data_IF_947995213120
#
_entry.id   IF_947995213120
#
_cell.length_a   1.000
_cell.length_b   1.000
_cell.length_c   1.000
_cell.angle_alpha   90.00
_cell.angle_beta   90.00
_cell.angle_gamma   90.00
#
_symmetry.space_group_name_H-M   'P 1'
#
loop_
_entity.id
_entity.type
_entity.pdbx_description
1 polymer ?
#
# COMPACT_ATOMS: atom_id res chain seq x y z
N UNK A 1 -13.29 10.80 7.35
CA UNK A 1 -12.26 9.76 6.81
C UNK A 1 -13.49 9.00 5.92
N UNK A 2 -12.31 9.43 4.50
CA UNK A 2 -13.19 8.54 3.15
C UNK A 2 -12.46 7.15 3.32
N UNK A 3 -13.58 6.17 2.98
CA UNK A 3 -12.47 4.68 3.30
C UNK A 3 -12.16 3.96 1.70
N UNK A 4 -12.38 5.14 0.58
CA UNK A 4 -11.51 4.65 -0.62
C UNK A 4 -10.08 4.94 -1.00
N UNK A 5 -9.87 5.78 0.58
CA UNK A 5 -8.57 6.27 0.51
C UNK A 5 -8.07 6.23 1.47
N UNK A 6 -8.32 5.39 2.41
CA UNK A 6 -8.06 4.70 3.59
C UNK A 6 -7.19 3.21 3.40
N UNK A 7 -5.65 3.54 4.28
CA UNK A 7 -5.34 2.14 4.35
C UNK A 7 -5.01 0.98 5.26
N UNK A 8 -5.56 0.04 4.82
CA UNK A 8 -5.55 -1.24 6.07
C UNK A 8 -4.15 -1.52 6.46
N UNK A 9 -3.71 -1.97 7.52
CA UNK A 9 -2.45 -2.28 8.25
C UNK A 9 -2.52 -4.21 7.61
N UNK A 10 -1.52 -4.95 7.38
CA UNK A 10 -1.61 -6.38 7.42
C UNK A 10 -0.48 -7.12 8.22
N UNK A 11 -0.86 -7.99 8.72
CA UNK A 11 0.62 -9.25 8.99
C UNK A 11 1.82 -9.32 8.53
N UNK A 12 1.62 -8.75 7.08
CA UNK A 12 2.47 -8.83 5.84
C UNK A 12 2.71 -7.11 5.33
N UNK A 13 2.86 -6.31 5.99
CA UNK A 13 2.28 -5.07 5.14
C UNK A 13 3.08 -3.97 4.46
N UNK A 14 4.48 -4.62 4.21
CA UNK A 14 5.85 -4.16 3.20
C UNK A 14 4.62 -4.77 1.32
N UNK A 15 4.55 -3.92 0.63
CA UNK A 15 4.27 -3.97 -0.79
C UNK A 15 5.60 -3.69 -1.75
N UNK A 16 5.97 -4.53 -2.78
CA UNK A 16 6.53 -4.59 -3.84
C UNK A 16 5.84 -3.67 -5.00
N UNK A 17 5.54 -2.50 -5.72
CA UNK A 17 5.49 -1.99 -6.73
C UNK A 17 6.36 -1.81 -7.90
N UNK A 18 6.37 -2.88 -8.63
CA UNK A 18 6.94 -2.89 -10.16
C UNK A 18 6.32 -3.48 -11.38
N UNK A 19 6.91 -3.40 -12.10
CA UNK A 19 6.44 -3.76 -13.79
C UNK A 19 6.25 -5.83 -13.41
N UNK A 20 5.81 -6.34 -14.07
CA UNK A 20 5.85 -7.99 -14.11
C UNK A 20 6.76 -8.55 -14.20
N UNK A 21 7.73 -8.00 -15.10
CA UNK A 21 9.00 -8.44 -15.20
C UNK A 21 10.52 -8.00 -14.40
N UNK A 22 10.56 -7.22 -14.04
CA UNK A 22 10.96 -6.30 -12.87
C UNK A 22 11.10 -6.75 -11.34
N UNK A 23 11.42 -7.47 -11.19
CA UNK A 23 10.69 -8.24 -9.50
C UNK A 23 12.50 -7.90 -8.51
N UNK A 24 13.47 -7.64 -9.20
CA UNK A 24 14.88 -7.26 -7.83
C UNK A 24 14.67 -5.80 -7.45
N UNK A 25 15.18 -6.06 -6.13
CA UNK A 25 15.24 -5.25 -5.66
C UNK A 25 15.84 -4.28 -5.25
N UNK A 26 17.38 -4.36 -6.31
CA UNK A 26 18.23 -3.77 -6.34
C UNK A 26 17.76 -3.34 -7.57
N UNK A 27 16.53 -3.11 -8.15
CA UNK A 27 16.44 -2.31 -9.25
C UNK A 27 16.00 -1.10 -9.13
N UNK A 28 16.36 0.23 -9.47
CA UNK A 28 15.98 1.29 -8.84
C UNK A 28 14.05 1.96 -9.72
N UNK A 29 13.61 0.99 -10.49
CA UNK A 29 12.93 1.44 -10.59
C UNK A 29 11.43 0.48 -10.24
N UNK A 30 12.18 -0.16 -8.81
CA UNK A 30 11.25 -1.23 -7.62
C UNK A 30 11.33 -0.19 -6.47
N UNK A 31 9.79 0.54 -6.00
CA UNK A 31 9.74 1.05 -4.74
C UNK A 31 9.39 -0.43 -4.22
N UNK A 32 9.44 -0.13 -2.51
CA UNK A 32 8.99 -0.57 -1.38
C UNK A 32 8.02 0.09 -0.55
N UNK A 33 6.59 -0.14 -0.33
CA UNK A 33 5.78 1.09 0.42
C UNK A 33 5.37 0.04 1.54
N UNK A 34 5.19 1.14 2.51
CA UNK A 34 4.68 0.35 3.58
C UNK A 34 3.84 1.11 4.47
N UNK A 35 2.51 1.45 4.10
CA UNK A 35 1.22 1.95 5.30
C UNK A 35 1.45 1.05 6.52
N UNK A 36 1.37 2.48 7.72
CA UNK A 36 1.77 3.27 8.41
C UNK A 36 0.95 3.73 9.66
N UNK A 37 -0.17 4.14 8.87
CA UNK A 37 -1.43 4.72 9.30
C UNK A 37 -2.24 4.85 8.57
N UNK A 38 -3.62 5.34 8.89
CA UNK A 38 -4.88 4.82 7.62
C UNK A 38 -5.19 5.50 6.57
N UNK A 39 -4.11 6.53 6.45
CA UNK A 39 -3.78 7.59 5.57
C UNK A 39 -2.47 8.11 5.47
N UNK A 40 -1.41 7.14 5.72
CA UNK A 40 -0.12 7.46 5.00
C UNK A 40 0.45 6.08 4.97
N UNK A 41 1.13 6.10 4.00
CA UNK A 41 2.49 5.29 3.47
C UNK A 41 3.50 5.88 3.37
N UNK A 42 4.62 5.34 4.00
CA UNK A 42 6.02 5.52 4.11
C UNK A 42 6.57 4.34 2.42
N UNK A 43 7.04 5.13 1.76
CA UNK A 43 8.07 4.43 0.52
C UNK A 43 9.42 4.63 0.67
N UNK A 44 10.56 4.03 0.87
CA UNK A 44 11.94 3.81 0.62
C UNK A 44 12.10 3.92 -1.46
N UNK A 45 12.66 4.93 -1.71
CA UNK A 45 12.87 5.53 -3.23
C UNK A 45 14.03 5.87 -2.97
N UNK A 46 14.51 5.89 -4.42
CA UNK A 46 16.41 6.59 -4.85
C UNK A 46 16.08 8.21 -4.53
N UNK A 47 15.80 8.66 -3.60
CA UNK A 47 15.65 10.22 -3.61
C UNK A 47 16.97 10.40 -2.99
N UNK A 48 17.35 12.15 -3.08
CA UNK A 48 18.32 12.78 -2.97
C UNK A 48 19.03 12.55 -1.63
N UNK A 49 18.23 11.16 -0.56
CA UNK A 49 18.53 11.45 0.91
C UNK A 49 17.66 12.96 1.01
N UNK A 50 16.62 12.99 0.84
CA UNK A 50 15.63 13.67 1.39
C UNK A 50 14.03 13.19 1.94
N UNK A 51 13.32 13.96 2.69
CA UNK A 51 12.09 13.00 2.78
C UNK A 51 11.52 13.81 1.63
N UNK A 52 10.51 13.71 1.27
CA UNK A 52 9.20 14.54 0.29
C UNK A 52 8.02 13.66 0.25
N UNK A 53 7.01 14.47 0.83
CA UNK A 53 5.90 14.69 1.04
C UNK A 53 4.87 14.77 -0.34
N UNK A 54 4.31 13.09 -0.86
CA UNK A 54 3.17 13.10 -2.09
C UNK A 54 2.11 12.66 -1.64
N UNK A 55 1.35 13.80 -1.75
CA UNK A 55 -0.33 13.78 -2.07
C UNK A 55 -0.90 12.96 -2.65
N UNK A 56 -1.11 11.46 -2.55
CA UNK A 56 -1.83 10.73 -3.03
C UNK A 56 -3.59 11.17 -3.71
N UNK A 57 -3.73 11.89 -4.85
CA UNK A 57 -4.72 12.68 -5.16
C UNK A 57 -6.26 11.71 -5.88
N UNK A 58 -5.27 10.41 -5.93
CA UNK A 58 -6.34 8.98 -6.91
C UNK A 58 -6.56 8.19 -5.65
N UNK A 59 -7.68 7.42 -6.08
CA UNK A 59 -7.77 5.90 -5.15
C UNK A 59 -6.87 4.68 -5.48
N UNK A 60 -7.07 4.65 -6.85
CA UNK A 60 -6.58 3.78 -7.25
C UNK A 60 -5.17 2.96 -6.60
N UNK A 61 -4.33 4.04 -6.77
CA UNK A 61 -3.01 3.45 -5.68
C UNK A 61 -2.89 2.75 -4.29
N UNK A 62 -4.10 3.07 -3.46
CA UNK A 62 -4.20 3.22 -1.87
C UNK A 62 -5.29 1.71 -2.86
N UNK A 63 -6.12 1.75 -3.43
CA UNK A 63 -6.96 -0.11 -3.63
C UNK A 63 -5.80 -1.00 -3.89
N UNK A 64 -4.73 -0.58 -4.95
CA UNK A 64 -3.93 -1.96 -5.04
C UNK A 64 -2.90 -1.85 -3.84
N UNK A 65 -2.69 -1.48 -3.42
CA UNK A 65 -1.78 -1.20 -1.78
C UNK A 65 -3.19 -1.94 -1.09
N UNK A 66 -3.86 -1.80 -0.64
CA UNK A 66 -4.65 -2.88 -0.09
C UNK A 66 -5.06 -3.87 -0.25
N UNK A 67 -5.12 -4.56 -1.63
CA UNK A 67 -5.16 -5.46 -1.80
C UNK A 67 -4.07 -6.63 -1.62
N UNK A 68 -2.94 -6.26 -1.79
CA UNK A 68 -1.90 -6.51 -2.31
C UNK A 68 -1.32 -7.03 -0.75
N UNK A 69 -1.48 -6.18 0.14
CA UNK A 69 -1.05 -6.63 1.52
C UNK A 69 -2.45 -7.56 2.33
N UNK A 70 -3.63 -7.38 1.62
CA UNK A 70 -4.59 -8.44 1.68
C UNK A 70 -4.62 -9.88 1.83
N UNK A 71 -3.77 -9.96 0.45
CA UNK A 71 -3.59 -10.78 -0.72
C UNK A 71 -2.54 -11.98 0.06
N UNK A 72 -1.45 -11.42 0.76
CA UNK A 72 -0.37 -11.52 1.28
C UNK A 72 -0.21 -11.68 2.73
N UNK A 73 -1.12 -11.14 3.57
CA UNK A 73 -1.47 -11.25 5.19
C UNK A 73 -2.60 -12.60 5.41
N UNK A 74 -1.93 -12.89 6.48
CA UNK A 74 -3.16 -13.93 7.37
C UNK A 74 -4.09 -13.20 8.01
N UNK A 75 -3.55 -11.75 8.51
CA UNK A 75 -4.37 -11.19 9.62
C UNK A 75 -4.58 -9.91 8.84
N UNK A 76 -5.74 -8.71 8.93
CA UNK A 76 -5.66 -7.21 8.62
C UNK A 76 -6.18 -6.30 9.74
N UNK A 77 -6.24 -5.45 9.83
CA UNK A 77 -6.84 -4.42 10.37
C UNK A 77 -6.55 -3.23 9.45
N UNK A 78 -8.18 -2.66 9.80
CA UNK A 78 -8.75 -1.40 9.12
C UNK A 78 -9.30 -0.39 10.33
N UNK A 79 -9.40 0.78 9.94
CA UNK A 79 -10.35 1.96 10.67
C UNK A 79 -11.74 1.62 10.27
N UNK A 80 -12.19 0.52 9.25
CA UNK A 80 -13.51 0.36 9.15
C UNK A 80 -14.24 -0.79 8.76
N UNK A 81 -15.36 -1.30 9.21
CA UNK A 81 -15.82 -2.87 8.54
C UNK A 81 -15.69 -2.87 7.40
N UNK A 82 -16.88 -1.37 7.08
CA UNK A 82 -16.61 -1.44 5.40
C UNK A 82 -15.94 -1.52 4.48
N UNK A 83 -14.53 -1.39 4.82
CA UNK A 83 -13.37 -1.40 4.10
C UNK A 83 -12.78 -2.38 4.12
N UNK A 84 -12.71 -3.40 5.71
CA UNK A 84 -12.42 -4.83 5.02
C UNK A 84 -13.65 -5.53 4.40
N UNK A 85 -15.48 -5.28 4.59
CA UNK A 85 -15.70 -5.75 3.57
C UNK A 85 -15.46 -5.84 2.14
N UNK A 86 -15.15 -4.44 1.47
CA UNK A 86 -15.07 -4.21 0.65
C UNK A 86 -13.80 -4.87 0.02
N UNK A 87 -13.05 -5.17 0.51
CA UNK A 87 -11.48 -5.94 0.21
C UNK A 87 -11.78 -7.15 -0.43
N UNK A 88 -12.67 -8.01 0.94
CA UNK A 88 -12.84 -9.32 0.81
C UNK A 88 -13.75 -9.51 -0.37
N UNK A 89 -14.70 -8.58 -0.56
CA UNK A 89 -15.46 -9.25 -1.94
C UNK A 89 -14.70 -8.56 -3.40
N UNK A 90 -13.79 -8.10 -3.31
CA UNK A 90 -13.02 -7.87 -4.12
C UNK A 90 -12.59 -8.65 -5.19
N UNK A 91 -12.51 -10.46 -4.84
CA UNK A 91 -11.82 -11.59 -5.01
C UNK A 91 -13.07 -12.27 -6.11
#
# INVERSE_FOLDING_TARGET
MQPKKSFIIGSRPVVKLTAHDRADLNDPAVEMWLPVASDVAVGVGQGDGNVSLHQIVDERPVRQLNTAIANQSGTIAAASAALVKSIANAR
#
